data_IF_379010200711
#
_entry.id   IF_379010200711
#
_cell.length_a   1.000
_cell.length_b   1.000
_cell.length_c   1.000
_cell.angle_alpha   90.00
_cell.angle_beta   90.00
_cell.angle_gamma   90.00
#
_symmetry.space_group_name_H-M   'P 1'
#
loop_
_entity.id
_entity.type
_entity.pdbx_description
1 polymer ?
#
# COMPACT_ATOMS: atom_id res chain seq x y z
N UNK A 1 1.00 15.16 -3.96
CA UNK A 1 1.34 14.00 -3.85
C UNK A 1 2.59 13.57 -4.77
N UNK A 2 2.69 14.73 -6.08
CA UNK A 2 3.91 14.82 -6.92
C UNK A 2 4.37 15.88 -6.17
N UNK A 3 5.40 15.68 -5.47
CA UNK A 3 6.14 17.34 -5.44
C UNK A 3 7.97 16.53 -5.10
N UNK A 4 8.09 16.70 -6.72
CA UNK A 4 10.06 17.15 -6.91
C UNK A 4 10.14 18.09 -6.03
N UNK A 5 9.32 19.41 -6.12
CA UNK A 5 9.55 20.59 -5.02
C UNK A 5 9.07 20.04 -3.48
N UNK A 6 10.25 20.46 -2.66
CA UNK A 6 9.95 20.47 -1.41
C UNK A 6 8.86 20.77 -0.83
N UNK A 7 7.60 21.70 -1.47
CA UNK A 7 6.68 22.03 -0.64
C UNK A 7 6.77 23.07 0.30
N UNK A 8 6.19 22.49 0.99
CA UNK A 8 5.56 22.85 2.97
C UNK A 8 6.62 21.56 3.38
N UNK A 9 7.17 20.37 2.94
CA UNK A 9 7.95 19.50 3.63
C UNK A 9 9.59 19.70 3.42
N UNK A 10 10.40 19.52 4.36
CA UNK A 10 12.28 19.63 3.88
C UNK A 10 12.36 18.58 3.33
N UNK A 11 11.89 17.60 2.88
CA UNK A 11 12.37 16.40 1.80
C UNK A 11 11.68 15.91 0.54
N UNK A 12 12.55 15.98 -0.61
CA UNK A 12 11.81 15.07 -1.66
C UNK A 12 11.33 13.47 -1.74
N UNK A 13 9.89 13.85 -2.07
CA UNK A 13 9.57 12.47 -1.80
C UNK A 13 9.68 11.18 -3.29
N UNK A 14 10.98 11.10 -3.37
CA UNK A 14 11.42 10.38 -4.43
C UNK A 14 11.87 8.78 -3.95
N UNK A 15 10.70 8.35 -3.70
CA UNK A 15 11.19 6.87 -2.77
C UNK A 15 9.11 5.93 -3.87
N UNK A 16 9.92 4.52 -3.74
CA UNK A 16 9.18 3.42 -4.29
C UNK A 16 8.20 3.26 -3.26
N UNK A 17 6.92 3.10 -3.56
CA UNK A 17 6.03 2.60 -2.72
C UNK A 17 4.59 1.83 -3.47
N UNK A 18 4.55 0.48 -3.04
CA UNK A 18 3.80 -0.74 -3.62
C UNK A 18 2.48 -0.13 -3.72
N UNK A 19 1.88 0.32 -2.96
CA UNK A 19 0.37 1.13 -2.60
C UNK A 19 0.40 2.15 -3.99
N UNK A 20 1.22 3.44 -4.48
CA UNK A 20 1.09 4.74 -4.77
C UNK A 20 1.41 3.36 -6.96
N UNK A 21 2.00 3.04 -6.68
CA UNK A 21 2.92 2.72 -7.63
C UNK A 21 1.44 1.14 -8.75
N UNK A 22 0.82 0.71 -7.52
CA UNK A 22 -0.70 0.33 -7.67
C UNK A 22 -1.36 0.73 -7.83
N UNK A 23 -1.64 2.07 -7.65
CA UNK A 23 -2.68 3.42 -7.83
C UNK A 23 -2.45 3.93 -9.11
N UNK A 24 -1.76 3.99 -9.55
CA UNK A 24 -1.19 5.06 -10.81
C UNK A 24 -1.06 3.79 -11.61
N UNK A 25 -0.80 2.55 -11.56
CA UNK A 25 -0.74 1.41 -12.48
C UNK A 25 -2.67 1.16 -13.20
N UNK A 26 -3.36 1.26 -11.66
CA UNK A 26 -4.80 1.60 -11.85
C UNK A 26 -5.60 2.33 -12.76
N UNK A 27 -4.93 4.13 -12.67
CA UNK A 27 -5.41 4.89 -13.38
C UNK A 27 -4.87 4.80 -14.38
N UNK A 28 -3.73 4.49 -14.72
CA UNK A 28 -3.16 4.53 -16.09
C UNK A 28 -4.04 3.66 -17.02
N UNK A 29 -4.29 2.21 -16.44
CA UNK A 29 -4.94 1.38 -16.81
C UNK A 29 -6.60 1.99 -17.83
N UNK A 30 -7.56 2.57 -16.67
CA UNK A 30 -8.31 2.62 -17.49
C UNK A 30 -8.20 4.27 -17.84
N UNK A 31 -7.26 4.99 -18.22
CA UNK A 31 -7.29 6.21 -19.14
C UNK A 31 -6.59 4.93 -20.04
N UNK A 32 -6.28 4.35 -20.26
CA UNK A 32 -5.98 3.47 -21.64
C UNK A 32 -7.11 2.26 -22.13
N UNK A 33 -7.56 2.53 -21.16
CA UNK A 33 -9.26 1.68 -22.04
C UNK A 33 -9.79 2.21 -22.94
N UNK A 34 -9.69 3.43 -22.81
CA UNK A 34 -10.03 4.65 -23.61
C UNK A 34 -8.92 4.81 -24.68
N UNK A 35 -7.77 5.77 -23.87
CA UNK A 35 -7.12 6.21 -25.73
C UNK A 35 -6.61 4.77 -26.33
N UNK A 36 -6.37 3.92 -25.80
CA UNK A 36 -5.30 2.71 -26.43
C UNK A 36 -3.91 3.10 -26.97
N UNK A 37 -3.47 3.60 -26.40
CA UNK A 37 -2.31 4.03 -26.36
C UNK A 37 -1.31 3.26 -26.16
N UNK A 38 0.06 2.74 -27.24
CA UNK A 38 0.78 1.62 -27.10
C UNK A 38 1.90 2.16 -25.98
N UNK A 39 2.47 3.54 -26.01
CA UNK A 39 3.48 3.59 -25.03
C UNK A 39 2.76 3.06 -23.60
N UNK A 40 1.33 4.09 -23.24
CA UNK A 40 0.60 3.41 -21.66
C UNK A 40 0.64 2.19 -22.01
N UNK A 41 0.64 1.71 -22.70
CA UNK A 41 0.82 -0.31 -21.99
C UNK A 41 1.84 -0.50 -22.13
N UNK A 42 3.09 -0.79 -22.70
CA UNK A 42 4.42 -0.44 -22.24
C UNK A 42 4.60 -0.09 -21.01
N UNK A 43 4.07 0.86 -20.60
CA UNK A 43 4.47 1.73 -19.04
C UNK A 43 3.68 0.97 -17.85
N UNK A 44 2.29 0.59 -18.56
CA UNK A 44 1.49 -0.33 -17.55
C UNK A 44 1.91 -2.02 -17.53
N UNK A 45 2.80 -2.34 -18.54
CA UNK A 45 3.42 -3.70 -18.47
C UNK A 45 4.98 -3.87 -17.97
N UNK A 46 5.27 -2.66 -17.59
CA UNK A 46 6.55 -2.31 -16.71
C UNK A 46 6.28 -1.91 -15.44
N UNK A 47 5.08 -1.87 -15.01
CA UNK A 47 4.61 -1.47 -14.29
C UNK A 47 4.17 -2.90 -13.05
N UNK A 48 3.42 -3.43 -13.81
CA UNK A 48 2.91 -5.06 -13.28
C UNK A 48 4.27 -5.83 -13.30
N UNK A 49 5.06 -5.78 -14.16
CA UNK A 49 6.23 -6.26 -13.69
C UNK A 49 7.01 -6.15 -12.21
N UNK A 50 7.04 -5.03 -12.09
CA UNK A 50 7.99 -4.21 -10.94
C UNK A 50 6.63 -4.59 -9.88
N UNK A 51 5.66 -4.41 -9.78
CA UNK A 51 4.19 -5.11 -8.71
C UNK A 51 4.66 -6.35 -8.28
N UNK A 52 4.83 -7.50 -9.87
CA UNK A 52 4.96 -8.82 -9.36
C UNK A 52 6.10 -9.27 -8.77
N UNK A 53 7.71 -8.29 -9.09
CA UNK A 53 8.76 -8.79 -8.46
C UNK A 53 8.70 -7.84 -6.77
N UNK A 54 7.59 -7.36 -6.82
CA UNK A 54 6.98 -6.83 -5.21
C UNK A 54 6.49 -8.31 -4.19
N UNK A 55 6.07 -8.44 -4.75
CA UNK A 55 4.74 -9.75 -4.50
C UNK A 55 5.26 -10.82 -4.30
N UNK A 56 5.41 -11.16 -2.81
CA UNK A 56 6.20 -12.71 -2.43
C UNK A 56 5.49 -13.90 -3.00
N UNK A 57 5.97 -15.10 -2.94
CA UNK A 57 4.91 -16.44 -3.54
C UNK A 57 4.09 -16.55 -2.77
N UNK A 58 3.62 -16.52 -1.49
CA UNK A 58 2.04 -15.90 -0.61
C UNK A 58 1.60 -14.72 -0.65
N UNK A 59 1.82 -13.83 -1.84
CA UNK A 59 1.03 -13.56 -1.97
C UNK A 59 1.37 -11.54 -0.82
N UNK A 60 2.24 -11.92 0.08
CA UNK A 60 2.47 -10.66 0.36
C UNK A 60 3.58 -10.03 0.22
N UNK A 61 3.07 -8.58 0.10
CA UNK A 61 4.08 -7.54 -0.71
C UNK A 61 5.64 -7.43 0.18
N UNK A 62 6.69 -7.45 -0.41
CA UNK A 62 7.83 -7.14 0.61
C UNK A 62 7.86 -5.61 0.69
N UNK A 63 7.34 -5.21 1.60
CA UNK A 63 7.16 -3.95 1.98
C UNK A 63 8.27 -2.99 1.94
N UNK A 64 9.31 -4.09 2.48
CA UNK A 64 10.91 -3.45 2.75
C UNK A 64 11.68 -2.64 2.03
N UNK A 65 11.02 -3.08 0.44
CA UNK A 65 11.13 -1.97 -0.39
C UNK A 65 10.35 -0.92 -0.80
N UNK A 66 9.07 -0.07 0.06
CA UNK A 66 8.22 0.48 0.06
C UNK A 66 8.32 1.37 0.99
N UNK A 67 8.71 2.59 0.81
CA UNK A 67 9.83 4.08 1.38
C UNK A 67 8.45 5.23 1.83
N UNK A 68 7.56 5.03 1.44
CA UNK A 68 6.29 6.65 1.49
C UNK A 68 5.67 5.37 2.78
N UNK A 69 6.04 5.76 4.00
CA UNK A 69 5.46 5.49 5.55
C UNK A 69 4.57 5.75 5.83
N UNK A 70 3.63 6.63 5.16
CA UNK A 70 2.11 6.82 5.37
C UNK A 70 1.06 5.80 4.13
N UNK A 71 1.81 5.19 3.61
CA UNK A 71 1.19 4.14 2.66
C UNK A 71 1.21 2.87 2.87
N UNK A 72 2.13 2.70 4.07
CA UNK A 72 2.97 1.32 4.49
C UNK A 72 2.14 0.31 5.17
N UNK A 73 2.00 -0.66 4.48
CA UNK A 73 0.90 -1.67 4.39
C UNK A 73 -0.48 -1.68 4.34
N UNK A 74 -1.11 -0.38 3.63
CA UNK A 74 -2.05 -0.30 3.40
C UNK A 74 -3.03 -1.28 2.63
N UNK A 75 -3.79 -2.12 3.18
CA UNK A 75 -4.84 -3.13 2.79
C UNK A 75 -5.02 -3.24 1.02
N UNK A 76 -5.72 -1.89 0.87
CA UNK A 76 -5.77 -1.69 -0.42
C UNK A 76 -5.06 -1.64 -1.58
N UNK A 77 -3.25 -1.99 -1.50
CA UNK A 77 -2.48 -2.24 -2.41
C UNK A 77 -2.78 -3.21 -3.07
N UNK A 78 -2.71 -3.96 -2.15
CA UNK A 78 -4.04 -5.73 -2.51
C UNK A 78 -4.80 -5.53 -3.54
N UNK A 79 -5.89 -4.48 -3.71
CA UNK A 79 -7.27 -4.54 -4.46
C UNK A 79 -6.50 -3.38 -5.93
N UNK A 80 -5.84 -2.26 -5.83
CA UNK A 80 -4.67 -1.61 -7.02
C UNK A 80 -4.12 -2.88 -7.72
N UNK A 81 -2.95 -3.66 -6.90
CA UNK A 81 -2.51 -4.63 -7.68
C UNK A 81 -3.39 -5.66 -8.14
N UNK A 82 -4.35 -6.10 -7.54
CA UNK A 82 -5.06 -7.44 -8.22
C UNK A 82 -5.73 -6.41 -9.63
N UNK A 83 -6.68 -5.16 -9.40
CA UNK A 83 -7.16 -4.50 -11.05
C UNK A 83 -5.67 -4.48 -11.81
N UNK A 84 -4.61 -4.37 -11.33
CA UNK A 84 -3.53 -4.05 -12.13
C UNK A 84 -2.91 -5.05 -12.95
N UNK A 85 -2.79 -6.29 -12.33
CA UNK A 85 -2.69 -7.43 -12.84
C UNK A 85 -4.00 -7.85 -13.73
N UNK A 86 -5.48 -7.67 -13.39
CA UNK A 86 -6.30 -8.32 -13.75
C UNK A 86 -6.35 -7.02 -15.69
N UNK A 87 -5.66 -6.45 -16.13
CA UNK A 87 -5.87 -5.57 -16.64
C UNK A 87 -4.80 -5.88 -17.66
N UNK A 88 -3.24 -6.14 -17.06
CA UNK A 88 -2.46 -6.73 -18.01
C UNK A 88 -2.38 -8.20 -17.89
N UNK A 89 -3.00 -8.62 -17.72
CA UNK A 89 -3.38 -10.07 -18.06
C UNK A 89 -4.31 -10.54 -19.16
N UNK A 90 -4.55 -9.38 -20.00
CA UNK A 90 -5.77 -8.93 -20.74
C UNK A 90 -5.22 -9.54 -22.25
N UNK A 91 -5.65 -11.11 -23.07
CA UNK A 91 -5.23 -11.64 -23.80
C UNK A 91 -4.20 -12.42 -23.75
N UNK A 92 -3.11 -13.02 -22.66
CA UNK A 92 -2.54 -13.62 -22.08
C UNK A 92 -2.44 -14.24 -20.90
N UNK A 93 -2.86 -14.38 -19.97
CA UNK A 93 -3.17 -14.52 -18.86
C UNK A 93 -1.88 -14.06 -17.84
N UNK A 94 -0.93 -13.70 -17.92
CA UNK A 94 0.65 -13.39 -17.73
C UNK A 94 0.16 -13.53 -16.31
N UNK A 95 -0.06 -12.43 -15.93
CA UNK A 95 -0.52 -12.39 -14.52
C UNK A 95 -1.69 -12.76 -13.83
N UNK A 96 -2.13 -13.63 -13.80
CA UNK A 96 -3.36 -14.06 -13.45
C UNK A 96 -3.47 -14.74 -12.04
N UNK A 97 -2.29 -15.61 -11.80
CA UNK A 97 -1.92 -16.14 -10.05
C UNK A 97 -1.74 -14.87 -9.15
N UNK A 98 -0.99 -13.55 -9.90
CA UNK A 98 -0.62 -12.54 -9.13
C UNK A 98 -2.00 -11.80 -8.77
N UNK A 99 -2.79 -11.69 -9.34
CA UNK A 99 -4.43 -11.24 -9.43
C UNK A 99 -5.06 -11.99 -8.32
N UNK A 100 -4.85 -13.26 -8.64
CA UNK A 100 -5.16 -14.21 -7.37
C UNK A 100 -4.85 -14.08 -6.09
N UNK A 101 -3.44 -14.38 -6.01
CA UNK A 101 -2.56 -13.77 -4.88
C UNK A 101 -3.10 -12.75 -4.00
N UNK A 102 -3.24 -11.50 -4.79
CA UNK A 102 -3.29 -10.09 -4.24
C UNK A 102 -5.85 -10.30 -3.56
N UNK A 103 -6.01 -11.06 -4.34
CA UNK A 103 -7.36 -11.40 -4.21
C UNK A 103 -7.49 -12.38 -2.32
N UNK A 104 -6.40 -13.21 -2.44
CA UNK A 104 -6.18 -13.88 -0.94
C UNK A 104 -6.28 -13.23 -0.06
N UNK A 105 -5.18 -12.56 0.09
CA UNK A 105 -4.56 -11.18 0.57
C UNK A 105 -5.98 -10.38 1.07
N UNK A 106 -6.46 -9.69 0.37
CA UNK A 106 -7.59 -8.92 0.67
C UNK A 106 -8.82 -9.65 1.19
N UNK A 107 -9.15 -10.69 0.78
CA UNK A 107 -10.06 -11.53 1.77
C UNK A 107 -9.51 -11.91 2.92
N UNK A 108 -8.48 -12.23 3.83
CA UNK A 108 -7.98 -11.83 5.04
C UNK A 108 -7.72 -10.35 5.27
N UNK A 109 -8.18 -9.44 4.48
CA UNK A 109 -7.94 -8.04 5.42
C UNK A 109 -9.66 -7.60 4.92
N UNK A 110 -10.34 -8.40 5.16
CA UNK A 110 -11.95 -8.01 5.53
C UNK A 110 -12.55 -8.18 6.42
N UNK A 111 -13.05 -7.42 7.28
CA UNK A 111 -14.02 -8.28 8.87
C UNK A 111 -15.16 -7.81 8.59
N UNK A 112 -16.43 -8.67 8.60
CA UNK A 112 -17.50 -7.80 8.41
C UNK A 112 -18.19 -7.52 7.55
N UNK A 113 -17.45 -7.61 6.26
CA UNK A 113 -17.77 -6.97 4.83
C UNK A 113 -17.09 -5.64 4.89
N UNK A 114 -16.08 -5.06 5.29
CA UNK A 114 -15.63 -3.78 5.27
C UNK A 114 -14.02 -4.08 5.66
N UNK A 115 -13.05 -3.62 4.68
CA UNK A 115 -11.94 -4.23 4.71
C UNK A 115 -11.36 -2.96 5.62
N UNK A 116 -10.28 -3.60 6.25
CA UNK A 116 -8.88 -3.28 7.64
C UNK A 116 -8.34 -2.05 6.77
N UNK A 117 -7.89 -1.32 7.06
CA UNK A 117 -6.90 0.04 6.84
C UNK A 117 -5.77 -0.73 6.48
N UNK A 118 -5.17 -1.22 7.52
CA UNK A 118 -3.87 -2.79 7.10
C UNK A 118 -4.11 -3.80 6.93
N UNK A 119 -3.11 -3.51 6.60
CA UNK A 119 -2.81 -5.60 6.26
C UNK A 119 -2.62 -6.53 7.77
N UNK A 120 -3.50 -7.39 7.82
CA UNK A 120 -3.64 -8.12 9.11
C UNK A 120 -1.27 -8.52 9.40
N UNK A 121 -1.18 -8.04 10.66
CA UNK A 121 -0.14 -8.38 10.65
C UNK A 121 -0.30 -9.86 12.06
N UNK A 122 0.81 -11.14 12.34
CA UNK A 122 0.86 -12.06 13.00
C UNK A 122 2.14 -11.56 14.35
N UNK A 123 2.16 -11.50 15.51
CA UNK A 123 3.09 -11.67 16.87
C UNK A 123 4.00 -12.01 16.18
N UNK A 124 3.99 -13.23 15.58
CA UNK A 124 5.07 -14.28 15.67
C UNK A 124 5.96 -13.65 14.33
N UNK A 125 5.30 -12.40 13.52
CA UNK A 125 6.37 -12.54 12.38
C UNK A 125 6.88 -10.74 12.71
N UNK A 126 6.37 -10.17 13.87
CA UNK A 126 7.10 -9.18 14.50
C UNK A 126 8.42 -9.14 14.51
N UNK A 127 9.30 -9.70 15.13
CA UNK A 127 11.50 -9.56 14.70
C UNK A 127 11.57 -9.59 13.10
N UNK A 128 10.83 -9.99 12.16
CA UNK A 128 10.85 -10.39 10.49
C UNK A 128 10.19 -8.84 10.26
N UNK A 129 9.34 -8.40 10.85
CA UNK A 129 8.73 -6.96 10.29
C UNK A 129 9.59 -5.72 10.52
N UNK A 130 9.97 -5.81 11.83
CA UNK A 130 11.00 -5.04 12.64
C UNK A 130 12.17 -4.66 11.74
N UNK A 131 12.64 -6.10 10.93
CA UNK A 131 13.98 -6.02 10.07
C UNK A 131 13.55 -5.32 8.98
N UNK A 132 12.22 -5.89 8.46
CA UNK A 132 11.94 -4.72 7.04
C UNK A 132 11.69 -3.56 7.33
N UNK A 133 11.30 -3.23 8.30
CA UNK A 133 10.83 -1.37 9.00
C UNK A 133 12.26 -0.68 8.70
N UNK A 134 13.55 -1.47 9.13
CA UNK A 134 14.96 -1.30 9.32
C UNK A 134 15.51 -0.49 8.12
N UNK A 135 15.13 -1.46 7.06
CA UNK A 135 15.37 -1.82 5.47
C UNK A 135 14.68 -0.27 5.18
N UNK A 136 13.05 -0.26 5.11
CA UNK A 136 12.02 0.99 4.77
C UNK A 136 12.64 2.27 4.97
N UNK A 137 12.91 2.11 6.45
CA UNK A 137 13.17 3.18 6.95
C UNK A 137 14.39 3.72 6.72
N UNK A 138 15.47 2.91 5.70
CA UNK A 138 16.89 3.68 5.36
C UNK A 138 16.48 3.73 4.17
N UNK A 139 15.40 3.69 3.04
CA UNK A 139 15.77 3.91 2.01
C UNK A 139 15.06 5.33 1.12
N UNK A 140 16.80 6.03 0.42
CA UNK A 140 16.33 7.40 0.75
C UNK A 140 17.70 8.29 1.13
N UNK A 141 18.21 9.54 0.80
CA UNK A 141 19.32 9.54 0.75
C UNK A 141 18.71 10.97 2.37
N UNK A 142 18.56 10.43 3.60
CA UNK A 142 17.96 11.04 4.34
C UNK A 142 18.65 11.57 5.98
N UNK A 143 18.69 12.38 6.58
CA UNK A 143 19.79 12.61 7.35
C UNK A 143 19.09 11.37 8.72
N UNK A 144 20.05 11.24 9.80
CA UNK A 144 20.20 9.84 10.52
C UNK A 144 18.49 10.40 11.64
N UNK A 145 18.74 11.32 11.99
CA UNK A 145 17.50 12.17 12.71
C UNK A 145 16.02 11.46 12.24
N UNK A 146 16.09 11.87 10.65
CA UNK A 146 14.93 11.60 9.80
C UNK A 146 14.42 9.98 9.75
N UNK A 147 15.70 9.44 9.40
CA UNK A 147 15.32 7.72 9.15
C UNK A 147 14.91 7.36 10.30
N UNK A 148 15.83 7.73 11.85
CA UNK A 148 15.29 7.11 13.10
C UNK A 148 13.65 7.64 13.01
N UNK A 149 13.03 8.94 12.82
CA UNK A 149 11.43 8.77 13.10
C UNK A 149 11.04 8.45 11.81
N UNK A 150 11.10 7.44 10.93
CA UNK A 150 10.59 7.08 9.94
C UNK A 150 10.58 4.91 10.24
N UNK A 151 11.92 5.15 11.17
CA UNK A 151 11.74 3.45 11.58
C UNK A 151 11.03 3.94 12.91
N UNK A 152 10.71 4.62 13.69
CA UNK A 152 9.90 4.78 14.56
C UNK A 152 8.49 4.88 14.91
N UNK A 153 8.17 5.39 13.36
CA UNK A 153 6.77 5.11 12.76
C UNK A 153 6.30 4.04 12.27
N UNK A 154 7.41 3.08 11.04
CA UNK A 154 7.41 2.18 10.89
C UNK A 154 6.71 0.67 12.25
N UNK A 155 7.99 1.15 12.83
CA UNK A 155 7.40 0.12 14.09
C UNK A 155 6.25 0.42 14.64
N UNK A 156 5.82 1.58 15.22
CA UNK A 156 4.00 2.07 15.73
C UNK A 156 3.13 1.42 14.46
N UNK A 157 3.40 1.46 13.35
CA UNK A 157 2.74 0.91 12.02
C UNK A 157 2.27 -0.63 12.33
N UNK A 158 3.47 -1.16 12.82
CA UNK A 158 3.87 -2.96 13.03
C UNK A 158 3.03 -3.14 14.03
N UNK A 159 3.35 -2.73 15.14
CA UNK A 159 1.96 -2.68 15.97
C UNK A 159 0.64 -2.64 16.18
N UNK A 160 0.60 -1.26 15.28
CA UNK A 160 -1.12 -0.82 14.96
C UNK A 160 -1.77 -1.90 14.09
N UNK A 161 -1.11 -2.51 13.11
CA UNK A 161 -1.99 -3.54 12.28
C UNK A 161 -2.28 -4.62 12.82
N UNK A 162 -1.66 -4.96 14.55
CA UNK A 162 -1.64 -6.31 14.73
C UNK A 162 -2.30 -6.00 16.24
N UNK A 163 -3.50 -4.47 16.53
CA UNK A 163 -4.29 -4.63 17.14
C UNK A 163 -5.45 -4.42 16.67
N UNK A 164 -6.99 -4.63 17.26
CA UNK A 164 -8.06 -4.39 16.02
C UNK A 164 -8.56 -3.83 17.14
N UNK A 165 -9.08 -2.49 16.68
CA UNK A 165 -10.56 -2.41 17.35
C UNK A 165 -12.05 -1.90 16.06
N UNK A 166 -13.04 -1.28 16.83
CA UNK A 166 -13.93 -1.13 15.88
C UNK A 166 -14.23 0.34 15.37
N UNK A 167 -13.08 1.02 15.81
CA UNK A 167 -13.24 2.41 15.27
C UNK A 167 -11.48 3.56 15.44
N UNK A 168 -11.90 3.77 14.50
CA UNK A 168 -10.05 4.78 14.74
C UNK A 168 -9.53 5.07 16.01
N UNK A 169 -8.83 4.59 16.79
CA UNK A 169 -8.63 5.32 17.85
C UNK A 169 -7.28 5.86 17.71
N UNK A 170 -7.15 7.21 18.43
CA UNK A 170 -5.77 8.20 17.90
C UNK A 170 -5.11 8.78 18.92
N UNK A 171 -5.98 8.50 20.16
CA UNK A 171 -5.27 9.08 21.65
C UNK A 171 -3.79 8.99 21.40
N UNK A 172 -3.60 7.85 21.81
CA UNK A 172 -1.92 7.17 21.88
C UNK A 172 -1.13 7.81 20.93
N UNK A 173 -1.80 8.04 19.21
CA UNK A 173 -0.70 8.39 18.86
C UNK A 173 -0.50 9.91 18.83
N UNK A 174 -1.88 10.74 19.40
CA UNK A 174 -1.64 11.89 19.79
C UNK A 174 -0.84 12.55 21.02
N UNK A 175 -1.04 11.33 22.27
CA UNK A 175 0.03 11.55 23.61
C UNK A 175 1.40 11.80 22.97
N UNK A 176 1.93 10.48 22.14
CA UNK A 176 3.44 10.19 21.55
C UNK A 176 3.99 11.41 20.87
N UNK A 177 2.71 11.84 19.98
CA UNK A 177 3.27 13.33 19.02
C UNK A 177 3.38 14.12 19.99
N UNK A 178 3.00 14.71 21.20
CA UNK A 178 3.09 15.66 22.04
C UNK A 178 4.62 15.54 23.03
N UNK A 179 4.65 14.41 23.16
CA UNK A 179 5.58 14.06 24.34
C UNK A 179 7.01 14.18 23.35
N UNK A 180 6.95 13.79 22.49
CA UNK A 180 8.29 13.60 21.42
C UNK A 180 7.83 15.11 20.41
N UNK A 181 7.27 15.90 20.83
CA UNK A 181 7.23 17.43 19.66
C UNK A 181 7.29 17.35 18.49
N UNK A 182 6.54 16.26 18.23
CA UNK A 182 6.35 16.18 16.55
C UNK A 182 5.36 16.56 15.62
N UNK A 183 5.26 18.01 15.05
CA UNK A 183 4.38 18.17 14.04
C UNK A 183 4.07 17.12 13.26
N UNK A 184 2.72 16.16 13.17
CA UNK A 184 2.34 15.68 11.99
C UNK A 184 1.16 17.00 11.23
N UNK A 185 1.02 16.00 9.69
CA UNK A 185 -0.22 16.85 9.33
C UNK A 185 -0.71 15.28 8.76
N UNK A 186 -0.72 13.97 9.85
CA UNK A 186 -1.53 13.19 9.48
C UNK A 186 -1.73 12.83 10.92
N UNK A 187 -2.82 12.03 11.39
CA UNK A 187 -3.61 11.21 12.64
C UNK A 187 -3.11 9.86 11.94
N UNK A 188 -2.25 8.66 13.08
CA UNK A 188 -2.67 7.59 12.58
C UNK A 188 -2.87 7.38 13.90
N UNK A 189 -3.87 6.11 13.65
CA UNK A 189 -4.46 5.02 14.55
C UNK A 189 -3.59 4.68 15.15
N UNK A 190 -3.92 3.81 16.62
CA UNK A 190 -3.11 2.84 17.35
C UNK A 190 -3.43 1.36 16.66
N UNK A 191 -4.55 1.19 16.27
CA UNK A 191 -5.15 -0.01 15.90
C UNK A 191 -5.73 0.23 14.69
N UNK A 192 -5.43 -1.82 14.58
CA UNK A 192 -6.34 -1.45 12.88
C UNK A 192 -8.09 -1.43 13.08
N UNK A 193 -8.41 -1.20 12.14
CA UNK A 193 -9.79 -0.81 11.92
C UNK A 193 -10.99 -0.84 10.74
N UNK A 194 -11.92 -1.51 10.93
CA UNK A 194 -12.38 -1.70 9.43
C UNK A 194 -12.38 0.04 8.98
N UNK A 195 -12.24 0.24 7.78
CA UNK A 195 -11.75 1.65 7.01
C UNK A 195 -13.11 1.74 5.97
N UNK A 196 -14.02 2.47 6.06
CA UNK A 196 -14.60 3.05 4.49
C UNK A 196 -14.21 3.58 3.93
N UNK A 197 -13.25 4.35 3.86
CA UNK A 197 -12.52 4.76 3.06
C UNK A 197 -11.35 3.94 2.20
N UNK A 198 -10.78 2.72 2.55
CA UNK A 198 -9.86 1.91 2.50
C UNK A 198 -11.52 1.08 1.48
N UNK A 199 -12.34 0.83 2.22
CA UNK A 199 -13.52 -0.22 1.64
C UNK A 199 -13.89 0.29 -0.07
N UNK A 200 -14.08 1.60 0.48
CA UNK A 200 -14.57 2.21 -1.06
C UNK A 200 -13.34 2.25 -2.36
N UNK A 201 -12.27 2.15 -2.04
CA UNK A 201 -11.25 2.01 -3.01
C UNK A 201 -11.26 0.30 -3.18
N UNK A 202 -11.65 -0.14 -2.16
CA UNK A 202 -11.23 -1.81 -2.97
C UNK A 202 -12.39 -2.37 -3.65
N UNK A 203 -13.39 -1.77 -3.34
CA UNK A 203 -14.94 -1.71 -4.27
C UNK A 203 -15.07 -1.48 -5.45
N UNK A 204 -14.28 -0.16 -5.82
CA UNK A 204 -13.57 0.66 -7.14
C UNK A 204 -12.74 -0.57 -8.04
N UNK A 205 -11.55 -0.78 -7.69
CA UNK A 205 -10.89 -1.95 -7.88
C UNK A 205 -11.76 -3.09 -8.72
N UNK A 206 -12.15 -3.75 -7.41
CA UNK A 206 -12.74 -5.17 -7.81
C UNK A 206 -14.21 -5.17 -8.37
N UNK A 207 -14.72 -4.14 -8.58
CA UNK A 207 -15.28 -3.69 -9.89
C UNK A 207 -15.36 -3.21 -11.46
N UNK A 208 -14.24 -2.59 -11.08
CA UNK A 208 -13.58 -1.99 -12.04
C UNK A 208 -12.50 -3.86 -13.09
N UNK A 209 -11.79 -4.60 -12.20
CA UNK A 209 -11.42 -5.52 -12.50
C UNK A 209 -12.44 -6.77 -13.16
N UNK A 210 -13.37 -6.62 -12.79
CA UNK A 210 -14.93 -7.78 -12.94
C UNK A 210 -14.89 -7.17 -14.61
N UNK A 211 -15.20 -5.44 -15.00
CA UNK A 211 -15.35 -5.51 -16.26
C UNK A 211 -14.41 -5.68 -16.95
N UNK A 212 -13.40 -5.83 -16.63
CA UNK A 212 -12.16 -6.31 -17.05
C UNK A 212 -11.90 -7.84 -17.62
N UNK A 213 -12.45 -8.02 -16.50
CA UNK A 213 -12.34 -9.47 -16.91
C UNK A 213 -13.29 -10.38 -18.16
N UNK A 214 -14.31 -9.57 -17.80
CA UNK A 214 -15.79 -9.92 -19.01
C UNK A 214 -16.52 -10.66 -18.01
N UNK A 215 -16.51 -10.38 -16.28
CA UNK A 215 -17.38 -10.47 -15.66
C UNK A 215 -18.94 -9.72 -15.82
N UNK A 216 -20.03 -9.85 -16.76
CA UNK A 216 -21.18 -8.75 -16.54
C UNK A 216 -21.71 -9.66 -16.67
#
# INVERSE_FOLDING_TARGET
PYAVDRGTYPYTFDLPCVHYQGVTIYYLAKINDVLREDWIDESLTKGARWLADALCPHGQFDWSGSGLSFAYHLSGAYAFAHASFAYTSRGNGRYRTHADLCLDRLEESVQGGLALRWEPGSWGSLPQSIVATAKMASIGEYPARHRAFRFGYGVYRQIARRRYDATAETRSFEVLCRLLRIRTSTVEPSKNFPDLFMTSEVLDCLTQSGVWEGYT
#
